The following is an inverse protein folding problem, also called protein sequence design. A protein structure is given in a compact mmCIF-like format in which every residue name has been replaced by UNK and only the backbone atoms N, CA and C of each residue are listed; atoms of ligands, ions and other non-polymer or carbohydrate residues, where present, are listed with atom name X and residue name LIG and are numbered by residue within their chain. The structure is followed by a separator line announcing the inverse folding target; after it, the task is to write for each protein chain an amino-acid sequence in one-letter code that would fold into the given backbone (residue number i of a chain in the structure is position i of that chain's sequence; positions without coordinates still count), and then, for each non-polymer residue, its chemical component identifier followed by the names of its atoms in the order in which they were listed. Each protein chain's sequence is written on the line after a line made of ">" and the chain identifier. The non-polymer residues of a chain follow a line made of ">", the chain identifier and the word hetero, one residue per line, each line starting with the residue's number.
data_IF_553676118142
#
_entry.id   IF_553676118142
#
_cell.length_a   1.000
_cell.length_b   1.000
_cell.length_c   1.000
_cell.angle_alpha   90.00
_cell.angle_beta   90.00
_cell.angle_gamma   90.00
#
_symmetry.space_group_name_H-M   'P 1'
#
loop_
_entity.id
_entity.type
_entity.pdbx_description
1 polymer ?
#
# COMPACT_ATOMS: atom_id res chain seq x y z
N UNK A 1 24.56 -14.84 -23.46
CA UNK A 1 23.54 -15.19 -23.10
C UNK A 1 23.78 -15.13 -21.80
N UNK A 2 23.02 -15.03 -20.13
CA UNK A 2 22.02 -14.11 -20.33
C UNK A 2 21.46 -13.29 -19.57
N UNK A 3 22.37 -12.35 -19.09
CA UNK A 3 22.09 -11.73 -17.87
C UNK A 3 20.64 -10.66 -18.40
N UNK A 4 20.37 -10.35 -19.46
CA UNK A 4 19.31 -9.60 -19.85
C UNK A 4 17.73 -10.73 -19.87
N UNK A 5 18.54 -12.01 -19.84
CA UNK A 5 16.92 -13.04 -19.68
C UNK A 5 16.57 -13.07 -18.35
N UNK A 6 17.80 -13.23 -17.88
CA UNK A 6 17.92 -13.30 -16.28
C UNK A 6 16.92 -12.46 -15.61
N UNK A 7 17.52 -11.13 -15.91
CA UNK A 7 16.98 -9.79 -15.12
C UNK A 7 15.10 -9.51 -16.14
N UNK A 8 14.92 -10.02 -16.91
CA UNK A 8 13.77 -9.77 -17.95
C UNK A 8 12.78 -11.15 -16.75
N UNK A 9 13.23 -11.99 -16.67
CA UNK A 9 12.64 -12.86 -16.01
C UNK A 9 12.92 -12.70 -14.54
N UNK A 10 13.26 -12.49 -14.07
CA UNK A 10 13.68 -11.88 -12.34
C UNK A 10 11.91 -10.50 -12.64
N UNK A 11 12.19 -9.83 -13.72
CA UNK A 11 11.11 -8.62 -13.65
C UNK A 11 10.01 -9.38 -13.64
N UNK A 12 9.47 -10.32 -14.52
CA UNK A 12 8.24 -11.52 -14.79
C UNK A 12 8.44 -12.12 -13.78
N UNK A 13 8.85 -12.50 -12.30
CA UNK A 13 8.64 -12.95 -11.76
C UNK A 13 8.24 -12.10 -10.61
N UNK A 14 8.50 -10.77 -10.42
CA UNK A 14 7.87 -9.28 -9.48
C UNK A 14 6.55 -9.33 -10.53
N UNK A 15 6.04 -9.32 -11.73
CA UNK A 15 4.64 -9.32 -12.83
C UNK A 15 4.03 -10.08 -11.87
N UNK A 16 4.09 -11.83 -11.82
CA UNK A 16 3.08 -13.15 -11.48
C UNK A 16 3.40 -12.69 -9.75
N UNK A 17 4.21 -12.15 -9.05
CA UNK A 17 4.40 -12.59 -7.67
C UNK A 17 3.01 -11.30 -7.05
N UNK A 18 2.74 -10.12 -7.89
CA UNK A 18 1.72 -8.95 -7.86
C UNK A 18 1.01 -9.55 -8.11
N UNK A 19 0.36 -9.99 -9.24
CA UNK A 19 -0.61 -10.92 -9.72
C UNK A 19 -1.44 -12.07 -8.81
N UNK A 20 -0.51 -12.69 -8.49
CA UNK A 20 -1.01 -13.82 -7.67
C UNK A 20 -1.49 -13.63 -6.06
N UNK A 21 -0.49 -12.82 -5.32
CA UNK A 21 -0.64 -12.80 -3.92
C UNK A 21 -2.03 -12.17 -4.05
N UNK A 22 -2.89 -12.25 -2.53
CA UNK A 22 -3.67 -11.36 -2.32
C UNK A 22 -3.55 -10.78 -0.88
N UNK A 23 -1.80 -10.42 -1.17
CA UNK A 23 -1.24 -9.47 -0.32
C UNK A 23 -0.12 -8.32 -0.81
N UNK A 24 -0.49 -6.92 -1.16
CA UNK A 24 0.91 -6.68 -1.41
C UNK A 24 2.13 -6.18 -0.90
N UNK A 25 2.11 -6.15 0.53
CA UNK A 25 2.55 -5.99 1.40
C UNK A 25 4.02 -6.94 1.07
N UNK A 26 3.31 -8.53 1.03
CA UNK A 26 4.49 -9.21 0.65
C UNK A 26 5.35 -9.19 -0.57
N UNK A 27 4.18 -9.10 -1.55
CA UNK A 27 5.23 -9.13 -3.29
C UNK A 27 5.78 -8.08 -3.08
N UNK A 28 5.98 -6.72 -2.27
CA UNK A 28 6.45 -5.36 -2.41
C UNK A 28 7.93 -6.30 -1.50
N UNK A 29 8.16 -6.76 -0.48
CA UNK A 29 9.16 -7.23 0.23
C UNK A 29 9.89 -8.21 -0.62
N UNK A 30 9.73 -9.09 -1.55
CA UNK A 30 9.80 -9.47 -2.13
C UNK A 30 10.77 -8.60 -3.12
N UNK A 31 10.29 -8.00 -3.98
CA UNK A 31 11.08 -6.87 -4.51
C UNK A 31 11.81 -6.08 -4.31
N UNK A 32 11.70 -5.85 -2.85
CA UNK A 32 12.65 -4.92 -2.13
C UNK A 32 13.91 -5.90 -2.21
N UNK A 33 13.68 -7.34 -1.48
CA UNK A 33 15.03 -8.10 -1.66
C UNK A 33 15.70 -8.51 -2.83
N UNK A 34 14.81 -8.50 -3.94
CA UNK A 34 15.22 -8.71 -5.42
C UNK A 34 15.88 -7.56 -5.88
N UNK A 35 15.51 -6.26 -5.63
CA UNK A 35 16.38 -4.94 -5.96
C UNK A 35 17.88 -4.93 -5.09
N UNK A 36 17.84 -5.23 -4.06
CA UNK A 36 18.86 -5.61 -2.86
C UNK A 36 20.50 -6.52 -3.89
N UNK A 37 19.63 -7.63 -3.47
CA UNK A 37 20.54 -8.64 -4.56
C UNK A 37 20.86 -8.16 -5.80
N UNK A 38 20.20 -7.70 -6.48
CA UNK A 38 20.83 -7.58 -7.83
C UNK A 38 21.71 -6.35 -7.90
N UNK A 39 21.35 -5.32 -7.15
CA UNK A 39 22.31 -3.90 -6.78
C UNK A 39 23.20 -4.48 -5.64
N UNK A 40 23.81 -5.52 -5.27
CA UNK A 40 24.70 -6.32 -4.20
C UNK A 40 24.45 -5.08 -3.21
N UNK A 41 23.76 -4.97 -2.50
CA UNK A 41 23.16 -3.75 -1.58
C UNK A 41 22.67 -4.81 0.21
N UNK A 42 23.31 -4.14 1.12
CA UNK A 42 22.68 -4.88 2.45
C UNK A 42 21.13 -4.29 2.61
N UNK A 43 20.43 -3.37 1.86
CA UNK A 43 19.37 -2.82 2.32
C UNK A 43 18.59 -2.05 1.21
N UNK A 44 17.34 -2.17 1.16
CA UNK A 44 16.27 -2.00 0.41
C UNK A 44 15.53 -1.59 0.99
N UNK A 45 14.68 -0.39 0.99
CA UNK A 45 13.28 -0.54 1.33
C UNK A 45 12.08 0.81 0.82
N UNK A 46 10.97 0.36 0.68
CA UNK A 46 10.19 1.51 -0.42
C UNK A 46 9.10 1.47 0.62
N UNK A 47 9.00 3.33 0.70
CA UNK A 47 8.33 4.31 1.51
C UNK A 47 7.00 4.83 0.61
N UNK A 48 5.74 4.61 1.16
CA UNK A 48 4.41 5.20 0.28
C UNK A 48 4.01 6.16 1.02
N UNK A 49 3.59 7.54 -0.01
CA UNK A 49 3.01 8.67 0.46
C UNK A 49 1.80 8.05 1.38
N UNK A 50 1.37 8.77 2.79
CA UNK A 50 0.10 8.53 3.43
C UNK A 50 -0.19 10.48 4.23
N UNK A 51 -1.95 10.10 3.76
CA UNK A 51 -2.21 10.98 4.55
C UNK A 51 -2.04 11.54 5.79
N UNK A 52 -1.59 12.55 6.06
CA UNK A 52 -1.29 13.05 7.36
C UNK A 52 -2.53 13.20 8.05
N UNK A 53 -2.61 12.65 9.13
CA UNK A 53 -3.76 12.80 10.03
C UNK A 53 -4.22 13.87 10.31
N UNK A 54 -2.94 14.74 10.73
CA UNK A 54 -3.07 16.66 11.45
C UNK A 54 -2.64 17.25 10.32
N UNK A 55 -3.77 18.23 10.43
CA UNK A 55 -3.45 19.30 9.38
C UNK A 55 -2.48 20.48 9.20
N UNK A 56 -1.12 20.31 9.94
CA UNK A 56 -0.30 21.11 10.37
C UNK A 56 1.15 21.09 9.54
N UNK A 57 1.18 19.66 8.36
CA UNK A 57 2.12 19.88 7.63
C UNK A 57 1.33 19.43 6.44
N UNK A 58 1.82 19.90 4.82
CA UNK A 58 1.48 19.96 3.43
C UNK A 58 0.63 18.73 3.12
N UNK A 59 -0.43 18.13 3.97
CA UNK A 59 -1.01 17.21 4.00
C UNK A 59 -0.69 15.64 3.90
N UNK A 60 0.37 15.56 3.80
CA UNK A 60 1.27 14.15 3.45
C UNK A 60 2.71 13.53 3.96
N UNK A 61 2.97 12.84 4.52
CA UNK A 61 4.21 12.18 4.58
C UNK A 61 4.27 10.65 4.14
N UNK A 62 5.87 10.57 4.50
CA UNK A 62 6.30 9.10 3.98
C UNK A 62 6.22 7.88 4.73
N UNK A 63 6.09 6.62 5.27
CA UNK A 63 6.28 5.88 6.12
C UNK A 63 6.84 4.33 5.31
N UNK A 64 7.34 3.79 5.77
CA UNK A 64 8.06 2.56 5.46
C UNK A 64 7.10 1.66 5.08
N UNK A 65 6.79 0.81 4.29
CA UNK A 65 5.95 -0.17 3.95
C UNK A 65 6.64 -1.47 4.00
N UNK A 66 7.33 -0.75 3.20
CA UNK A 66 8.28 -2.58 3.58
C UNK A 66 9.63 -2.36 3.53
N UNK A 67 10.61 -3.92 3.63
CA UNK A 67 12.03 -3.43 3.33
C UNK A 67 12.79 -4.98 3.62
N UNK A 68 13.98 -4.73 3.25
CA UNK A 68 14.96 -5.52 2.77
C UNK A 68 16.01 -5.75 3.60
N UNK A 69 16.69 -6.38 4.42
CA UNK A 69 18.15 -6.23 5.08
C UNK A 69 17.77 -5.93 6.71
N UNK A 70 18.24 -5.69 7.47
CA UNK A 70 18.44 -4.68 9.12
C UNK A 70 18.01 -3.43 9.22
N UNK A 71 16.69 -3.27 9.36
CA UNK A 71 16.35 -1.67 9.69
C UNK A 71 15.54 -1.70 11.36
N UNK A 72 16.36 -0.73 12.10
CA UNK A 72 15.85 -0.81 13.06
C UNK A 72 13.95 -0.74 13.59
N UNK A 73 13.54 -1.39 14.52
CA UNK A 73 12.09 -1.04 14.48
C UNK A 73 11.96 -0.03 14.66
N UNK A 74 12.44 0.84 15.10
CA UNK A 74 11.89 2.36 14.94
C UNK A 74 11.96 3.37 13.56
N UNK A 75 12.45 2.19 12.58
CA UNK A 75 12.22 3.17 11.22
C UNK A 75 10.73 2.89 10.97
N UNK A 76 10.11 2.23 11.37
CA UNK A 76 9.03 1.74 11.11
C UNK A 76 8.26 2.54 11.54
N UNK A 77 7.93 3.65 12.40
CA UNK A 77 7.25 4.68 13.39
C UNK A 77 7.71 5.58 13.07
N UNK A 78 9.03 5.92 12.01
CA UNK A 78 9.51 6.84 11.80
C UNK A 78 8.59 7.53 10.16
N UNK A 79 7.44 8.43 10.92
CA UNK A 79 7.43 9.70 9.59
C UNK A 79 8.25 10.42 9.26
N UNK A 80 8.55 10.67 7.51
CA UNK A 80 9.33 11.20 7.05
C UNK A 80 8.52 12.75 6.19
N UNK A 81 8.62 14.23 6.49
CA UNK A 81 7.99 15.11 6.06
C UNK A 81 8.35 14.58 5.00
N UNK A 82 7.48 15.16 3.56
CA UNK A 82 8.11 15.77 2.23
C UNK A 82 8.73 17.04 2.46
N UNK A 83 10.01 16.94 1.56
CA UNK A 83 11.42 17.65 1.97
C UNK A 83 12.11 17.63 3.06
N UNK A 84 11.85 16.70 3.31
CA UNK A 84 12.90 16.22 4.44
C UNK A 84 13.76 14.96 4.54
N UNK A 85 14.99 14.95 4.37
CA UNK A 85 15.89 14.27 4.23
C UNK A 85 15.99 13.70 3.01
N UNK A 86 16.62 12.46 2.68
CA UNK A 86 16.68 12.31 1.15
C UNK A 86 15.71 11.67 0.62
N UNK A 87 14.73 10.23 1.30
CA UNK A 87 12.95 10.17 1.25
C UNK A 87 12.17 11.56 0.82
N UNK A 88 12.39 12.16 1.50
CA UNK A 88 11.41 13.46 1.42
C UNK A 88 11.66 14.22 0.78
N UNK A 89 12.87 14.98 -0.29
CA UNK A 89 13.65 15.23 -1.04
C UNK A 89 12.78 14.44 -2.61
N UNK A 90 13.61 13.55 -3.01
CA UNK A 90 13.05 12.62 -3.91
C UNK A 90 11.23 12.74 -4.42
N UNK A 91 10.60 12.24 -3.01
CA UNK A 91 9.35 12.66 -3.36
C UNK A 91 8.34 13.61 -3.54
N UNK A 92 9.31 14.45 -3.27
CA UNK A 92 8.88 16.20 -3.92
C UNK A 92 9.22 16.58 -4.88
N UNK A 93 10.39 16.27 -5.22
CA UNK A 93 10.88 16.87 -6.37
C UNK A 93 11.06 15.55 -7.46
N UNK A 94 10.34 14.42 -7.66
CA UNK A 94 10.41 13.80 -8.64
C UNK A 94 11.70 13.11 -9.01
N UNK A 95 12.67 13.51 -8.64
CA UNK A 95 13.87 13.57 -9.03
C UNK A 95 14.55 12.39 -8.72
N UNK A 96 15.27 11.05 -9.11
CA UNK A 96 15.94 10.45 -8.57
C UNK A 96 17.77 10.86 -8.13
N UNK A 97 18.22 10.15 -7.27
CA UNK A 97 19.43 10.94 -6.14
C UNK A 97 20.13 9.42 -6.06
N UNK A 98 21.60 9.76 -6.66
CA UNK A 98 22.97 9.27 -6.47
C UNK A 98 23.50 9.74 -5.52
N UNK A 99 24.31 8.99 -4.62
CA UNK A 99 25.26 9.81 -3.49
C UNK A 99 25.87 8.64 -3.48
N UNK A 100 27.35 9.06 -3.75
CA UNK A 100 28.39 8.09 -4.07
C UNK A 100 29.75 8.25 -2.32
N UNK A 101 29.17 8.88 -1.69
CA UNK A 101 29.29 9.41 0.20
C UNK A 101 28.98 10.28 0.86
N UNK A 102 27.36 10.00 1.32
CA UNK A 102 26.76 10.89 2.34
C UNK A 102 27.95 12.11 3.08
N UNK A 103 28.68 11.80 3.39
CA UNK A 103 29.43 12.74 4.23
C UNK A 103 29.82 13.29 3.58
N UNK A 104 29.76 13.82 2.19
CA UNK A 104 30.03 15.07 1.48
C UNK A 104 29.26 15.30 0.73
N UNK A 105 27.81 15.04 0.79
CA UNK A 105 26.79 15.72 0.01
C UNK A 105 25.60 16.38 0.61
N UNK A 106 25.18 17.09 0.61
CA UNK A 106 24.34 18.30 1.38
C UNK A 106 23.37 17.48 2.11
N UNK A 107 23.04 16.21 2.43
CA UNK A 107 22.23 15.88 3.03
C UNK A 107 22.71 14.79 4.38
N UNK A 108 24.06 15.02 4.64
CA UNK A 108 25.00 14.50 5.70
C UNK A 108 24.26 14.88 7.00
N UNK A 109 23.48 15.74 7.40
CA UNK A 109 22.42 16.04 8.54
C UNK A 109 21.65 14.76 8.56
N UNK A 110 20.88 14.99 7.23
CA UNK A 110 20.14 13.66 7.30
C UNK A 110 20.67 12.01 7.40
N UNK A 111 21.89 11.98 7.74
CA UNK A 111 22.46 10.28 7.61
C UNK A 111 22.32 9.82 8.93
N UNK A 112 21.45 8.82 8.30
CA UNK A 112 21.03 7.99 10.06
C UNK A 112 22.39 6.46 10.06
N UNK A 113 23.48 6.92 9.37
CA UNK A 113 24.36 5.41 8.98
C UNK A 113 25.93 5.86 9.22
N UNK A 114 25.71 7.22 9.24
CA UNK A 114 27.29 7.56 9.56
C UNK A 114 28.39 7.07 9.85
N UNK A 115 28.14 5.83 11.12
CA UNK A 115 29.07 5.01 11.25
C UNK A 115 29.14 2.83 10.74
N UNK A 116 27.83 3.59 9.75
CA UNK A 116 28.55 1.83 8.60
C UNK A 116 29.84 2.11 7.63
N UNK A 117 29.72 0.68 7.29
CA UNK A 117 30.95 1.09 6.30
C UNK A 117 31.27 1.40 5.09
N UNK A 118 30.31 1.88 4.54
CA UNK A 118 29.81 2.28 2.90
C UNK A 118 28.62 3.46 2.95
N UNK A 119 29.07 4.19 2.73
CA UNK A 119 28.34 5.54 2.74
C UNK A 119 27.79 6.16 1.63
N UNK A 120 27.21 4.90 0.34
CA UNK A 120 26.82 5.58 -0.66
C UNK A 120 25.39 5.15 -0.32
N UNK A 121 24.45 5.69 -1.43
CA UNK A 121 22.79 5.59 -1.28
C UNK A 121 22.83 5.91 -2.77
N UNK A 122 21.38 4.93 -3.01
CA UNK A 122 20.53 5.67 -4.56
C UNK A 122 19.35 5.36 -3.69
N UNK A 123 18.42 6.37 -4.30
CA UNK A 123 16.86 6.88 -4.01
C UNK A 123 16.64 7.50 -5.46
N UNK A 124 15.00 6.64 -5.73
CA UNK A 124 14.06 6.50 -6.99
C UNK A 124 12.73 7.23 -6.62
N UNK A 125 11.82 7.96 -7.08
CA UNK A 125 10.86 7.98 -6.76
C UNK A 125 9.84 6.95 -7.41
N UNK A 126 8.27 6.55 -7.02
CA UNK A 126 7.84 5.89 -7.37
C UNK A 126 6.33 6.25 -8.00
N UNK A 127 6.59 6.37 -9.56
CA UNK A 127 5.73 6.84 -10.19
C UNK A 127 4.31 6.33 -10.52
N UNK A 128 3.18 7.05 -9.99
CA UNK A 128 1.78 6.66 -10.74
C UNK A 128 0.92 7.75 -11.42
N UNK A 129 1.09 7.59 -12.92
CA UNK A 129 0.92 8.66 -13.99
C UNK A 129 1.73 9.63 -13.96
N UNK A 130 1.73 11.22 -13.44
CA UNK A 130 2.64 12.65 -13.78
C UNK A 130 3.13 12.79 -12.10
N UNK A 131 2.34 11.85 -11.10
CA UNK A 131 2.31 11.63 -9.15
C UNK A 131 3.57 10.63 -8.45
N UNK A 132 4.22 11.11 -7.96
CA UNK A 132 5.20 10.26 -7.15
C UNK A 132 4.08 10.19 -5.90
N UNK A 133 3.97 8.69 -6.00
CA UNK A 133 3.32 8.08 -4.91
C UNK A 133 4.04 7.11 -3.76
N UNK A 134 5.32 7.46 -3.50
CA UNK A 134 6.50 6.70 -2.88
C UNK A 134 8.09 6.87 -3.24
N UNK A 135 8.83 6.32 -2.73
CA UNK A 135 10.15 6.14 -3.41
C UNK A 135 10.73 4.48 -2.79
N UNK A 136 11.40 4.13 -3.64
CA UNK A 136 12.55 3.11 -3.10
C UNK A 136 14.07 3.58 -2.88
N UNK A 137 14.66 3.42 -1.72
CA UNK A 137 15.92 3.68 -1.13
C UNK A 137 16.58 1.95 -1.68
N UNK A 138 18.30 2.18 -1.50
CA UNK A 138 19.17 1.51 -1.51
C UNK A 138 20.43 2.08 -0.82
N UNK A 139 20.63 0.63 0.04
CA UNK A 139 21.97 1.60 0.74
C UNK A 139 22.98 0.46 1.41
N UNK A 140 24.25 0.85 1.25
CA UNK A 140 25.00 -0.15 2.09
C UNK A 140 25.82 -1.01 1.12
N UNK A 141 26.09 -0.63 -0.12
CA UNK A 141 26.93 -1.65 -1.31
C UNK A 141 27.40 -2.87 -0.33
N UNK A 142 27.63 -3.70 -0.69
CA UNK A 142 28.20 -5.03 0.15
C UNK A 142 29.80 -5.06 -0.32
N UNK A 143 29.76 -4.61 -1.42
CA UNK A 143 31.03 -4.45 -2.42
C UNK A 143 32.45 -3.46 -1.68
N UNK A 144 32.42 -2.79 -0.96
CA UNK A 144 32.89 -1.35 -0.58
C UNK A 144 33.03 -0.55 -1.86
N UNK A 145 32.79 -0.83 -2.70
CA UNK A 145 32.63 0.50 -3.92
C UNK A 145 31.17 1.24 -4.01
N UNK A 146 30.78 2.58 -4.10
CA UNK A 146 29.96 3.36 -3.98
C UNK A 146 29.07 2.86 -5.52
N UNK A 147 28.17 3.18 -5.30
CA UNK A 147 26.45 3.22 -6.37
C UNK A 147 27.30 4.14 -7.15
N UNK A 148 26.77 3.80 -8.78
CA UNK A 148 26.79 4.42 -10.14
C UNK A 148 25.47 4.94 -10.32
N UNK A 149 25.97 5.44 -11.42
CA UNK A 149 24.44 5.93 -12.36
C UNK A 149 23.73 4.46 -13.22
N UNK A 150 24.73 3.60 -13.17
CA UNK A 150 23.91 2.16 -13.91
C UNK A 150 23.28 1.23 -12.81
N UNK A 151 23.67 1.82 -11.74
CA UNK A 151 22.84 1.40 -10.35
C UNK A 151 21.45 2.05 -10.32
N UNK A 152 21.58 3.40 -10.56
CA UNK A 152 20.47 4.37 -10.06
C UNK A 152 19.50 3.98 -11.06
N UNK A 153 19.82 3.80 -12.96
CA UNK A 153 18.76 3.34 -13.79
C UNK A 153 18.35 1.50 -13.24
N UNK A 154 19.45 0.96 -12.84
CA UNK A 154 18.47 -0.37 -12.63
C UNK A 154 17.34 -0.22 -11.34
N UNK A 155 17.46 0.93 -10.46
CA UNK A 155 16.68 1.06 -9.47
C UNK A 155 15.48 2.03 -9.79
N UNK A 156 15.29 2.97 -10.68
CA UNK A 156 14.21 3.35 -11.62
C UNK A 156 13.49 2.60 -12.45
N UNK A 157 14.06 1.09 -13.13
CA UNK A 157 13.09 0.46 -13.51
C UNK A 157 12.21 -0.37 -12.12
N UNK A 158 13.36 -0.79 -11.34
CA UNK A 158 12.16 -1.44 -9.97
C UNK A 158 11.05 -0.68 -9.70
N UNK A 159 11.92 0.81 -9.55
CA UNK A 159 10.50 1.72 -9.40
C UNK A 159 9.35 2.25 -10.01
N UNK A 160 9.60 2.00 -11.28
CA UNK A 160 8.51 1.99 -12.54
C UNK A 160 7.63 0.85 -12.36
N UNK A 161 8.43 -0.49 -11.97
CA UNK A 161 7.75 -1.42 -11.92
C UNK A 161 6.32 -1.65 -10.79
N UNK A 162 7.36 -0.81 -9.64
CA UNK A 162 6.32 -0.61 -8.32
C UNK A 162 5.39 -0.03 -8.58
N UNK A 163 5.29 1.01 -8.82
CA UNK A 163 4.52 1.94 -9.13
C UNK A 163 3.13 1.41 -9.84
N UNK A 164 3.40 0.78 -11.20
CA UNK A 164 2.82 0.36 -12.00
C UNK A 164 1.65 -1.22 -10.77
N UNK A 165 2.52 -1.62 -10.85
CA UNK A 165 1.93 -2.70 -9.55
C UNK A 165 1.10 -2.56 -8.60
N UNK A 166 0.96 -1.52 -7.91
CA UNK A 166 -0.08 -0.90 -7.25
C UNK A 166 -1.24 -0.14 -7.68
N UNK A 167 -0.80 0.26 -9.32
CA UNK A 167 -1.69 0.74 -9.68
C UNK A 167 -2.75 -0.25 -9.98
N UNK A 168 -2.04 -1.64 -10.71
CA UNK A 168 -2.99 -3.14 -11.00
C UNK A 168 -3.58 -3.14 -10.19
N UNK A 169 -2.95 -3.23 -8.78
CA UNK A 169 -3.69 -3.95 -7.49
C UNK A 169 -5.01 -3.03 -7.04
N UNK A 170 -4.51 -1.74 -7.25
CA UNK A 170 -5.91 -0.89 -6.63
C UNK A 170 -6.94 -1.50 -7.60
N UNK A 171 -6.63 -0.85 -9.24
CA UNK A 171 -8.14 -1.52 -9.93
C UNK A 171 -8.43 -2.68 -9.68
N UNK A 172 -7.46 -3.42 -9.45
CA UNK A 172 -8.26 -4.77 -9.37
C UNK A 172 -9.35 -5.48 -8.17
N UNK A 173 -8.72 -4.53 -6.99
CA UNK A 173 -9.76 -4.22 -5.63
C UNK A 173 -11.06 -3.29 -5.92
N UNK A 174 -11.00 -2.19 -6.69
CA UNK A 174 -11.85 -1.74 -7.30
C UNK A 174 -12.95 -2.34 -8.15
N UNK A 175 -12.83 -3.18 -9.00
CA UNK A 175 -13.20 -4.29 -10.15
C UNK A 175 -13.70 -5.21 -8.98
N UNK A 176 -13.19 -5.87 -8.25
CA UNK A 176 -13.89 -6.75 -7.03
C UNK A 176 -14.69 -6.23 -6.37
N UNK A 177 -14.61 -5.42 -6.10
CA UNK A 177 -15.49 -4.32 -5.12
C UNK A 177 -16.94 -4.40 -5.59
N UNK A 178 -16.95 -3.86 -6.85
CA UNK A 178 -17.71 -3.46 -7.59
C UNK A 178 -18.80 -4.96 -8.61
N UNK A 179 -17.52 -6.02 -8.89
CA UNK A 179 -18.16 -7.17 -9.04
C UNK A 179 -18.54 -7.91 -7.74
N UNK A 180 -18.84 -8.10 -6.81
CA UNK A 180 -19.38 -8.20 -5.46
C UNK A 180 -20.88 -7.42 -5.47
N UNK A 181 -20.59 -6.24 -5.62
CA UNK A 181 -21.91 -5.37 -5.52
C UNK A 181 -23.08 -5.42 -6.59
N UNK A 182 -22.83 -5.90 -7.87
CA UNK A 182 -22.82 -6.05 -9.15
C UNK A 182 -23.84 -7.93 -8.60
N UNK A 183 -22.70 -8.66 -8.06
CA UNK A 183 -23.22 -10.17 -8.06
C UNK A 183 -24.25 -10.39 -6.68
N UNK A 184 -24.32 -10.03 -5.85
CA UNK A 184 -25.26 -9.28 -4.51
C UNK A 184 -25.87 -8.86 -5.34
N UNK A 185 -26.60 -8.07 -6.21
CA UNK A 185 -27.32 -7.50 -7.06
C UNK A 185 -28.44 -7.86 -8.08
N UNK A 186 -27.26 -9.07 -8.77
CA UNK A 186 -27.72 -10.20 -9.66
C UNK A 186 -28.36 -11.38 -8.78
N UNK A 187 -28.16 -11.39 -7.73
CA UNK A 187 -28.36 -12.79 -6.97
C UNK A 187 -30.02 -12.56 -6.25
N UNK A 188 -29.96 -11.25 -5.66
CA UNK A 188 -31.06 -10.45 -5.28
C UNK A 188 -32.48 -11.04 -6.41
N UNK A 189 -32.08 -10.93 -7.74
CA UNK A 189 -32.88 -10.13 -8.91
C UNK A 189 -33.41 -11.59 -9.34
N UNK A 190 -32.36 -12.58 -9.46
CA UNK A 190 -32.33 -14.47 -9.62
C UNK A 190 -33.09 -15.15 -8.63
N UNK A 191 -33.93 -14.70 -7.52
CA UNK A 191 -34.41 -15.18 -6.53
C UNK A 191 -35.65 -15.72 -7.65
N UNK A 192 -36.33 -17.17 -7.71
CA UNK A 192 -37.01 -17.28 -8.61
C UNK A 192 -38.80 -16.57 -7.44
N UNK A 193 -39.23 -15.92 -8.25
CA UNK A 193 -40.89 -15.47 -7.81
C UNK A 193 -41.69 -16.57 -7.84
N UNK A 194 -42.08 -17.58 -7.22
CA UNK A 194 -42.48 -18.29 -7.40
C UNK A 194 -44.03 -17.93 -6.83
N UNK A 195 -45.01 -17.92 -7.94
CA UNK A 195 -45.85 -17.45 -7.85
C UNK A 195 -46.39 -15.96 -7.66
N UNK A 196 -46.09 -15.15 -8.90
CA UNK A 196 -46.84 -14.17 -9.51
C UNK A 196 -47.65 -13.13 -9.08
N UNK A 197 -47.12 -12.66 -7.80
CA UNK A 197 -47.37 -11.67 -7.60
C UNK A 197 -46.26 -10.96 -6.73
N UNK A 198 -46.27 -9.20 -7.10
CA UNK A 198 -44.94 -8.66 -6.70
C UNK A 198 -44.80 -8.40 -5.41
N UNK A 199 -44.32 -8.96 -4.35
CA UNK A 199 -44.46 -9.14 -2.92
C UNK A 199 -42.80 -8.70 -2.63
N UNK A 200 -42.87 -7.42 -2.46
CA UNK A 200 -41.59 -6.51 -1.59
C UNK A 200 -40.73 -7.72 -1.13
N UNK A 201 -39.16 -7.81 -1.41
CA UNK A 201 -38.35 -8.61 -0.68
C UNK A 201 -38.60 -8.43 1.28
N UNK A 202 -39.11 -9.63 1.54
CA UNK A 202 -39.18 -10.09 2.69
C UNK A 202 -37.80 -9.44 3.87
N UNK A 203 -38.43 -8.64 4.71
CA UNK A 203 -37.44 -7.73 4.88
C UNK A 203 -36.33 -8.58 6.08
N UNK A 204 -37.33 -9.55 6.69
CA UNK A 204 -36.29 -10.98 7.72
C UNK A 204 -35.41 -11.30 6.66
N UNK A 205 -35.60 -11.78 5.80
CA UNK A 205 -34.72 -12.79 4.96
C UNK A 205 -33.56 -11.85 4.49
N UNK A 206 -33.62 -10.16 4.23
CA UNK A 206 -32.90 -9.78 3.88
C UNK A 206 -31.71 -9.43 4.79
N UNK A 207 -32.60 -8.96 6.23
CA UNK A 207 -31.58 -8.54 7.75
C UNK A 207 -30.90 -10.02 7.87
N UNK A 208 -31.30 -11.17 7.40
CA UNK A 208 -30.60 -12.62 7.72
C UNK A 208 -29.28 -12.61 6.69
N UNK A 209 -29.23 -11.63 5.65
CA UNK A 209 -28.30 -11.98 4.74
C UNK A 209 -27.48 -11.10 4.80
N UNK A 210 -27.42 -10.22 5.57
CA UNK A 210 -27.02 -8.90 5.69
C UNK A 210 -26.00 -9.55 6.94
N UNK A 211 -26.66 -9.93 8.06
CA UNK A 211 -26.03 -10.17 9.02
C UNK A 211 -25.15 -12.05 9.05
N UNK A 212 -25.04 -12.41 8.60
CA UNK A 212 -24.05 -13.15 7.90
C UNK A 212 -23.43 -13.13 7.16
N UNK A 213 -23.43 -12.20 6.09
CA UNK A 213 -22.29 -11.69 5.20
C UNK A 213 -21.11 -10.81 6.27
N UNK A 214 -22.02 -10.28 7.09
CA UNK A 214 -21.37 -9.22 8.13
C UNK A 214 -20.19 -9.86 9.31
N UNK A 215 -21.03 -11.20 9.60
CA UNK A 215 -20.42 -12.20 10.24
C UNK A 215 -19.00 -12.82 9.78
N UNK A 216 -19.49 -12.92 8.68
CA UNK A 216 -17.90 -13.72 7.69
C UNK A 216 -17.00 -12.78 7.74
N UNK A 217 -16.83 -11.73 7.28
CA UNK A 217 -16.25 -10.69 6.98
C UNK A 217 -15.31 -10.27 8.12
N UNK A 218 -15.86 -10.18 9.45
CA UNK A 218 -15.24 -9.62 10.55
C UNK A 218 -14.43 -11.38 11.00
N UNK A 219 -14.83 -12.17 11.37
CA UNK A 219 -13.90 -13.25 11.25
C UNK A 219 -13.33 -13.47 10.31
N UNK A 220 -13.05 -13.26 9.32
CA UNK A 220 -11.45 -13.39 8.31
C UNK A 220 -11.29 -11.18 8.82
N UNK A 221 -11.07 -10.97 9.42
CA UNK A 221 -10.33 -9.98 9.87
C UNK A 221 -10.13 -9.98 11.14
N UNK A 222 -9.93 -11.30 11.52
CA UNK A 222 -9.58 -12.04 12.89
C UNK A 222 -10.46 -11.23 13.89
N UNK A 223 -11.31 -10.74 14.24
CA UNK A 223 -12.22 -10.23 15.06
C UNK A 223 -12.76 -11.72 15.55
N UNK A 224 -12.97 -11.79 17.55
CA UNK A 224 -13.15 -12.80 17.99
C UNK A 224 -14.73 -12.03 18.14
N UNK A 225 -14.97 -12.85 18.27
CA UNK A 225 -16.45 -13.59 18.95
C UNK A 225 -17.16 -12.16 19.70
N UNK A 226 -16.61 -12.07 20.56
CA UNK A 226 -16.57 -10.84 22.03
C UNK A 226 -16.40 -9.06 21.14
N UNK A 227 -15.80 -9.49 20.39
CA UNK A 227 -15.26 -8.07 19.67
C UNK A 227 -16.87 -7.88 18.62
N UNK A 228 -17.20 -9.08 17.67
CA UNK A 228 -18.43 -8.90 16.91
C UNK A 228 -19.34 -8.25 17.16
N UNK A 229 -19.64 -8.81 18.48
CA UNK A 229 -20.81 -8.02 19.35
C UNK A 229 -20.90 -7.13 19.68
N UNK A 230 -19.84 -6.48 20.42
CA UNK A 230 -20.04 -4.72 20.54
C UNK A 230 -19.50 -4.06 19.26
N UNK A 231 -19.12 -4.48 18.21
CA UNK A 231 -19.48 -3.85 16.79
C UNK A 231 -20.57 -3.81 16.20
N UNK A 232 -21.62 -4.69 15.89
CA UNK A 232 -22.82 -5.09 15.93
C UNK A 232 -24.18 -4.47 16.39
N UNK A 233 -23.33 -3.95 17.97
CA UNK A 233 -23.98 -3.27 19.11
C UNK A 233 -23.86 -1.87 18.59
N UNK A 234 -22.82 -1.43 18.07
CA UNK A 234 -22.37 -0.16 18.06
C UNK A 234 -23.45 0.88 16.86
N UNK A 235 -23.24 -0.50 15.66
CA UNK A 235 -24.09 -0.60 14.62
C UNK A 235 -25.47 -0.41 14.84
N UNK A 236 -25.66 -1.07 15.79
CA UNK A 236 -27.38 -1.01 15.64
C UNK A 236 -27.43 0.57 16.66
N UNK A 237 -26.71 1.12 17.26
CA UNK A 237 -27.01 2.65 18.23
C UNK A 237 -26.95 3.56 17.14
N UNK A 238 -26.08 3.41 15.91
CA UNK A 238 -26.03 4.74 14.88
C UNK A 238 -27.18 4.15 14.09
N UNK A 239 -27.91 3.56 13.54
CA UNK A 239 -28.99 3.25 12.72
C UNK A 239 -30.69 3.61 13.62
N UNK A 240 -30.23 3.47 15.05
CA UNK A 240 -31.50 4.01 15.93
C UNK A 240 -31.01 5.52 15.76
N UNK A 241 -30.02 6.08 16.11
CA UNK A 241 -30.18 7.15 16.00
C UNK A 241 -30.36 8.23 14.57
N UNK A 242 -30.19 7.38 13.68
CA UNK A 242 -30.30 8.14 12.54
C UNK A 242 -31.95 7.87 11.93
N UNK A 243 -32.64 6.84 11.99
CA UNK A 243 -34.03 6.68 11.59
C UNK A 243 -34.30 7.49 12.83
N UNK A 244 -33.91 7.83 13.96
CA UNK A 244 -34.75 8.82 14.97
C UNK A 244 -34.32 10.67 14.85
N UNK A 245 -33.12 10.47 13.87
CA UNK A 245 -33.22 11.93 13.50
C UNK A 245 -34.26 11.94 12.07
N UNK A 246 -33.96 11.17 11.10
CA UNK A 246 -35.08 11.07 10.20
C UNK A 246 -36.53 12.03 10.47
N UNK A 247 -36.94 10.86 11.47
CA UNK A 247 -38.75 11.01 12.06
C UNK A 247 -38.62 12.80 12.35
N UNK A 248 -37.52 13.31 13.22
CA UNK A 248 -37.70 14.41 13.57
C UNK A 248 -37.57 15.13 12.55
N UNK A 249 -37.09 15.04 11.65
CA UNK A 249 -37.37 15.80 10.48
C UNK A 249 -38.76 15.93 10.01
N UNK A 250 -39.11 14.54 9.62
CA UNK A 250 -40.40 14.85 9.03
C UNK A 250 -41.70 14.83 10.44
N UNK A 251 -41.22 14.94 11.31
CA UNK A 251 -42.55 15.83 12.38
C UNK A 251 -42.14 17.48 12.07
N UNK A 252 -41.75 18.14 11.35
CA UNK A 252 -41.52 19.29 11.73
C UNK A 252 -42.04 20.20 10.13
N UNK A 253 -42.20 19.38 9.19
CA UNK A 253 -43.24 19.87 8.05
C UNK A 253 -44.59 19.60 8.04
#
# INVERSE_FOLDING_TARGET
>A
MDNSNSFILQLLGVSNLLEEQTDLEQGLREVASLTAQMLDAQRCSIMLLSESPTQDNDGYYLRVFTHYGNLPQSAYQQITSLNEGIAGYVAATGTPLLIEDITQSQFVEAARYLNEANKSLISAPIPFGEQTIGVINVSIPLNGKSFKEQDLETLKLFALFIGKSIHIAQMQAILRSRFVERAVVRELAEIPSESGIAIAPNPTKLAKIVAKSFYKELTKAGFGANQIIEIATEVLDLLQKNIDQYKKRLSRE
#
